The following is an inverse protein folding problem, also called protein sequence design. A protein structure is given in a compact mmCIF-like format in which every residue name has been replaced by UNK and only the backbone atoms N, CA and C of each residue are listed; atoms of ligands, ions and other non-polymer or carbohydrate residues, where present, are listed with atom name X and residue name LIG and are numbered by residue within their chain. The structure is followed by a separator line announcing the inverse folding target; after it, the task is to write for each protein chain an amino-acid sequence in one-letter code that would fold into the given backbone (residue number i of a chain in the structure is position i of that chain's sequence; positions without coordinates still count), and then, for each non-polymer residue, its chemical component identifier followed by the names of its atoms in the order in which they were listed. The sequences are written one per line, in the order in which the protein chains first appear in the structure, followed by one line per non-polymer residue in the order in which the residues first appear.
data_IF_856553544268
#
_entry.id   IF_856553544268
#
_cell.length_a   1.000
_cell.length_b   1.000
_cell.length_c   1.000
_cell.angle_alpha   90.00
_cell.angle_beta   90.00
_cell.angle_gamma   90.00
#
_symmetry.space_group_name_H-M   'P 1'
#
loop_
_entity.id
_entity.type
_entity.pdbx_description
1 polymer ?
#
# COMPACT_ATOMS: atom_id res chain seq x y z
N UNK A 1 -22.24 20.64 22.38
CA UNK A 1 -22.39 20.11 22.08
C UNK A 1 -21.35 19.79 22.09
N UNK A 2 -21.11 19.16 21.78
CA UNK A 2 -19.67 19.08 22.36
C UNK A 2 -18.65 18.44 20.95
N UNK A 3 -17.99 17.96 21.72
CA UNK A 3 -16.46 18.12 21.31
C UNK A 3 -16.75 16.92 20.43
N UNK A 4 -17.90 15.71 20.31
CA UNK A 4 -18.36 14.50 19.74
C UNK A 4 -18.55 15.26 18.36
N UNK A 5 -19.13 16.22 18.28
CA UNK A 5 -19.17 16.63 16.62
C UNK A 5 -17.93 16.79 15.83
N UNK A 6 -16.64 16.78 16.62
CA UNK A 6 -15.93 17.37 15.20
C UNK A 6 -15.70 16.29 14.77
N UNK A 7 -15.25 16.41 13.14
CA UNK A 7 -14.23 15.12 12.96
C UNK A 7 -12.92 15.26 12.95
N UNK A 8 -12.55 13.91 13.25
CA UNK A 8 -10.88 13.75 13.67
C UNK A 8 -10.02 13.08 12.67
N UNK A 9 -9.13 14.16 11.92
CA UNK A 9 -8.94 13.11 10.47
C UNK A 9 -7.44 13.25 11.07
N UNK A 10 -6.85 12.02 10.88
CA UNK A 10 -5.13 11.52 11.33
C UNK A 10 -4.54 11.79 10.41
N UNK A 11 -3.54 12.70 10.66
CA UNK A 11 -2.50 12.79 9.73
C UNK A 11 -2.03 11.73 9.02
N UNK A 12 -1.47 11.81 7.86
CA UNK A 12 -0.26 10.97 7.10
C UNK A 12 0.53 10.76 7.61
N UNK A 13 1.31 9.74 8.09
CA UNK A 13 2.36 8.90 8.87
C UNK A 13 1.78 8.71 9.77
N UNK A 14 0.83 8.93 10.79
CA UNK A 14 0.86 8.76 12.22
C UNK A 14 -0.06 7.12 11.81
N UNK A 15 -0.53 6.64 10.88
CA UNK A 15 -1.05 5.58 10.95
C UNK A 15 0.18 4.37 10.69
N UNK A 16 1.68 5.24 10.67
CA UNK A 16 2.35 4.07 10.77
C UNK A 16 3.16 4.29 8.96
N UNK A 17 2.02 4.68 8.23
CA UNK A 17 2.68 4.63 6.79
C UNK A 17 3.45 6.35 6.26
N UNK A 18 3.47 5.41 5.60
CA UNK A 18 4.85 6.85 5.14
C UNK A 18 4.40 7.00 3.15
N UNK A 19 4.39 7.74 2.72
CA UNK A 19 4.67 7.99 1.68
C UNK A 19 5.88 8.02 0.94
N UNK A 20 5.81 7.11 -0.38
CA UNK A 20 7.18 7.27 -0.89
C UNK A 20 6.38 7.28 -2.89
N UNK A 21 7.80 7.31 -3.33
CA UNK A 21 7.17 7.73 -4.61
C UNK A 21 8.32 6.27 -5.42
N UNK A 22 7.65 5.63 -6.13
CA UNK A 22 8.73 4.46 -6.89
C UNK A 22 8.59 4.46 -8.24
N UNK A 23 9.41 4.28 -9.09
CA UNK A 23 8.99 4.02 -10.58
C UNK A 23 8.87 2.17 -11.05
N UNK A 24 7.64 1.90 -11.19
CA UNK A 24 7.53 0.52 -11.96
C UNK A 24 7.27 0.50 -13.27
N UNK A 25 8.02 -0.96 -13.44
CA UNK A 25 8.10 -1.36 -14.90
C UNK A 25 6.75 -1.58 -15.62
N UNK A 26 6.69 -1.43 -16.64
CA UNK A 26 5.08 -1.34 -17.60
C UNK A 26 4.42 -2.23 -16.82
N UNK A 27 5.56 -3.81 -17.49
CA UNK A 27 4.67 -5.18 -17.41
C UNK A 27 4.61 -5.39 -15.88
N UNK A 28 5.32 -4.86 -14.64
CA UNK A 28 4.51 -5.41 -13.86
C UNK A 28 3.64 -4.47 -12.98
N UNK A 29 3.30 -3.61 -13.75
CA UNK A 29 2.25 -1.94 -13.45
C UNK A 29 1.23 -2.96 -14.00
N UNK A 30 1.28 -3.04 -15.29
CA UNK A 30 0.06 -4.18 -15.83
C UNK A 30 -0.53 -5.35 -14.59
N UNK A 31 0.36 -6.27 -14.14
CA UNK A 31 -0.30 -6.91 -13.49
C UNK A 31 -0.57 -7.00 -12.09
N UNK A 32 0.66 -5.48 -11.12
CA UNK A 32 -0.80 -5.11 -9.97
C UNK A 32 -1.92 -4.48 -10.66
N UNK A 33 -2.14 -3.93 -11.79
CA UNK A 33 -3.88 -4.12 -11.94
C UNK A 33 -4.61 -4.97 -12.11
N UNK A 34 -3.77 -5.84 -12.95
CA UNK A 34 -4.90 -6.98 -12.93
C UNK A 34 -5.11 -8.20 -12.22
N UNK A 35 -4.13 -7.82 -10.79
CA UNK A 35 -4.75 -8.91 -9.28
C UNK A 35 -5.35 -7.66 -8.37
N UNK A 36 -5.39 -6.55 -8.79
CA UNK A 36 -6.12 -5.40 -8.25
C UNK A 36 -7.41 -5.79 -8.63
N UNK A 37 -8.13 -6.03 -9.95
CA UNK A 37 -9.29 -5.66 -10.52
C UNK A 37 -9.45 -7.68 -9.93
N UNK A 38 -8.91 -8.52 -9.85
CA UNK A 38 -9.26 -10.14 -9.42
C UNK A 38 -9.27 -10.08 -7.72
N UNK A 39 -8.67 -9.38 -7.14
CA UNK A 39 -8.97 -9.54 -5.93
C UNK A 39 -9.44 -9.04 -5.12
N UNK A 40 -10.18 -7.32 -5.71
CA UNK A 40 -10.89 -6.35 -5.04
C UNK A 40 -9.81 -5.41 -4.52
N UNK A 41 -8.29 -5.74 -4.04
CA UNK A 41 -7.56 -4.90 -3.27
C UNK A 41 -7.34 -3.94 -4.09
N UNK A 42 -6.82 -2.85 -3.42
CA UNK A 42 -5.66 -1.60 -4.70
C UNK A 42 -4.56 -2.14 -4.42
N UNK A 43 -4.13 -1.65 -5.50
CA UNK A 43 -2.49 -1.69 -5.86
C UNK A 43 -1.80 -1.17 -4.89
N UNK A 44 -2.05 -0.29 -3.90
CA UNK A 44 -1.16 0.18 -2.80
C UNK A 44 -1.20 -1.08 -1.85
N UNK A 45 -2.40 -1.26 -1.04
CA UNK A 45 -2.79 -2.39 -0.79
C UNK A 45 -1.56 -4.00 -1.07
N UNK A 46 -1.61 -4.30 -2.33
CA UNK A 46 -1.46 -5.16 -3.16
C UNK A 46 0.37 -5.06 -3.10
N UNK A 47 0.83 -3.75 -3.01
CA UNK A 47 2.20 -3.58 -3.15
C UNK A 47 2.56 -3.53 -1.97
N UNK A 48 2.09 -3.18 -0.47
CA UNK A 48 2.68 -3.73 0.43
C UNK A 48 2.66 -5.23 0.87
N UNK A 49 1.66 -5.86 0.90
CA UNK A 49 1.49 -7.22 0.95
C UNK A 49 2.46 -7.89 0.01
N UNK A 50 2.87 -7.62 -1.27
CA UNK A 50 4.11 -8.26 -1.78
C UNK A 50 5.40 -8.21 -1.60
N UNK A 51 5.79 -6.65 -1.11
CA UNK A 51 6.87 -5.80 -0.39
C UNK A 51 7.13 -6.91 0.87
N UNK A 52 6.09 -6.96 1.45
CA UNK A 52 6.15 -8.29 2.88
C UNK A 52 6.88 -9.51 2.57
N UNK A 53 6.33 -9.90 1.77
CA UNK A 53 6.26 -11.33 1.44
C UNK A 53 7.80 -11.43 1.02
N UNK A 54 7.99 -10.55 -0.19
CA UNK A 54 9.63 -10.76 -0.69
C UNK A 54 10.25 -9.90 0.43
N UNK A 55 10.21 -9.33 1.18
CA UNK A 55 11.19 -9.16 1.96
C UNK A 55 12.08 -10.11 2.59
N UNK A 56 11.00 -10.46 3.03
CA UNK A 56 10.53 -11.98 4.36
C UNK A 56 11.21 -13.15 3.72
N UNK A 57 11.06 -13.25 2.24
CA UNK A 57 11.46 -14.30 1.54
C UNK A 57 13.14 -14.26 0.85
N UNK A 58 14.05 -13.08 1.22
CA UNK A 58 15.19 -12.59 0.73
C UNK A 58 16.20 -13.39 0.65
N UNK A 59 16.89 -13.97 0.32
CA UNK A 59 18.38 -14.60 0.41
C UNK A 59 19.48 -14.27 -0.22
N UNK A 60 20.38 -13.19 0.74
CA UNK A 60 21.38 -12.53 0.34
C UNK A 60 22.34 -13.72 -0.03
N UNK A 61 23.23 -13.51 -1.10
CA UNK A 61 23.99 -14.98 -1.46
C UNK A 61 25.62 -13.63 -1.32
#
# INVERSE_FOLDING_TARGET
MDSNNKLKIKRRGEDGNKMISVRLREDILSQLDKLSNETNYSRNELINVILEFGINNIEIE
#
